data_IF_314266303940
#
_entry.id   IF_314266303940
#
_cell.length_a   1.000
_cell.length_b   1.000
_cell.length_c   1.000
_cell.angle_alpha   90.00
_cell.angle_beta   90.00
_cell.angle_gamma   90.00
#
_symmetry.space_group_name_H-M   'P 1'
#
loop_
_entity.id
_entity.type
_entity.pdbx_description
1 polymer ?
#
# COMPACT_ATOMS: atom_id res chain seq x y z
N UNK A 1 -1.85 11.27 0.71
CA UNK A 1 -0.79 11.05 -0.13
C UNK A 1 -0.58 10.01 -0.42
N UNK A 2 0.77 9.78 -1.29
CA UNK A 2 0.78 8.52 -2.30
C UNK A 2 1.80 7.83 -1.86
N UNK A 3 3.11 8.27 -0.96
CA UNK A 3 3.98 7.40 -0.61
C UNK A 3 3.56 6.99 0.86
N UNK A 4 4.20 5.80 1.55
CA UNK A 4 4.21 5.73 3.03
C UNK A 4 5.46 5.01 3.89
N UNK A 5 6.99 5.88 4.46
CA UNK A 5 8.03 5.78 4.47
C UNK A 5 7.74 4.70 5.79
N UNK A 6 8.46 3.94 5.91
CA UNK A 6 8.65 2.82 7.15
C UNK A 6 9.14 3.32 8.07
N UNK A 7 9.19 3.22 9.04
CA UNK A 7 9.87 4.12 10.27
C UNK A 7 10.10 3.18 11.43
N UNK A 8 10.58 1.90 11.13
CA UNK A 8 11.13 0.51 11.83
C UNK A 8 12.87 0.32 11.01
N UNK A 9 12.98 -0.78 11.15
CA UNK A 9 14.53 -1.31 11.37
C UNK A 9 14.92 -1.33 9.56
N UNK A 10 13.99 -1.24 9.18
CA UNK A 10 14.09 -1.68 7.80
C UNK A 10 13.64 -0.37 6.69
N UNK A 11 14.53 -0.37 5.50
CA UNK A 11 14.36 0.89 4.79
C UNK A 11 13.18 0.34 3.55
N UNK A 12 11.74 0.59 3.71
CA UNK A 12 10.58 0.19 2.95
C UNK A 12 9.50 1.48 2.49
N UNK A 13 9.43 1.30 1.29
CA UNK A 13 8.27 2.33 0.74
C UNK A 13 6.92 1.57 0.32
N UNK A 14 5.71 2.22 1.06
CA UNK A 14 4.48 1.94 0.90
C UNK A 14 3.92 2.66 -0.17
N UNK A 15 2.99 2.00 -1.55
CA UNK A 15 1.91 2.76 -1.82
C UNK A 15 0.81 3.18 -1.17
N UNK A 16 -0.27 4.43 -1.50
CA UNK A 16 -1.30 4.54 -0.91
C UNK A 16 -2.08 4.01 -1.32
N UNK A 17 -3.04 2.42 -1.36
CA UNK A 17 -3.96 1.41 -1.80
C UNK A 17 -5.36 2.23 -1.77
N UNK A 18 -5.89 3.44 -1.02
CA UNK A 18 -6.59 3.74 -0.88
C UNK A 18 -6.99 5.07 -1.70
N UNK A 19 -5.89 5.37 -2.23
CA UNK A 19 -5.50 6.79 -3.06
C UNK A 19 -5.10 6.14 -4.66
N UNK A 20 -5.14 4.75 -4.61
CA UNK A 20 -4.94 3.74 -5.78
C UNK A 20 -3.86 4.17 -6.36
N UNK A 21 -2.63 4.61 -5.70
CA UNK A 21 -1.53 4.35 -5.78
C UNK A 21 -0.27 3.30 -6.53
N UNK A 22 -0.37 3.48 -8.07
CA UNK A 22 0.44 2.45 -7.81
C UNK A 22 1.65 2.75 -8.83
N UNK A 23 3.00 2.22 -8.84
CA UNK A 23 4.44 1.81 -8.98
C UNK A 23 5.21 1.18 -10.09
N UNK A 24 5.75 1.59 -11.07
CA UNK A 24 6.70 0.85 -12.13
C UNK A 24 8.17 1.18 -12.26
N UNK A 25 8.85 -0.09 -11.74
CA UNK A 25 10.63 0.28 -12.12
C UNK A 25 10.80 0.87 -13.77
N UNK A 26 11.54 1.56 -13.34
CA UNK A 26 12.16 2.42 -15.18
C UNK A 26 13.39 1.64 -15.59
N UNK A 27 13.68 1.06 -14.23
CA UNK A 27 15.37 0.06 -15.00
C UNK A 27 16.68 1.16 -14.66
N UNK A 28 16.55 2.58 -14.36
CA UNK A 28 17.51 3.46 -14.32
C UNK A 28 17.59 3.94 -12.77
N UNK A 29 18.76 4.04 -12.86
CA UNK A 29 19.34 4.92 -11.18
C UNK A 29 19.24 6.49 -11.43
N UNK A 30 19.68 6.83 -12.66
CA UNK A 30 19.68 8.34 -12.91
C UNK A 30 18.55 8.66 -12.96
N UNK A 31 17.86 9.94 -12.41
CA UNK A 31 16.42 10.42 -12.26
C UNK A 31 16.36 11.35 -13.50
N UNK A 32 17.48 11.79 -14.26
CA UNK A 32 17.39 12.98 -15.34
C UNK A 32 17.47 12.03 -16.68
N UNK A 33 17.67 10.52 -16.61
CA UNK A 33 17.72 10.10 -17.74
C UNK A 33 16.96 9.03 -18.03
N UNK A 34 15.85 9.39 -16.99
CA UNK A 34 14.18 8.54 -16.90
C UNK A 34 13.47 9.72 -17.94
N UNK A 35 12.82 9.33 -18.50
CA UNK A 35 11.87 9.79 -19.54
C UNK A 35 10.67 9.79 -19.59
N UNK A 36 9.86 10.71 -20.64
CA UNK A 36 8.74 10.68 -20.91
C UNK A 36 8.68 9.25 -22.03
N UNK A 37 9.76 8.94 -22.78
CA UNK A 37 9.56 7.45 -23.36
C UNK A 37 10.01 6.59 -22.88
N UNK A 38 10.85 6.09 -22.04
CA UNK A 38 10.60 5.52 -20.99
C UNK A 38 9.12 4.98 -20.42
N UNK A 39 8.41 6.09 -19.94
CA UNK A 39 7.28 5.92 -19.44
C UNK A 39 6.27 5.45 -20.57
N UNK A 40 6.36 6.09 -21.63
CA UNK A 40 5.38 5.12 -22.31
C UNK A 40 5.69 3.62 -22.76
N UNK A 41 7.33 3.62 -22.43
CA UNK A 41 7.14 1.74 -22.95
C UNK A 41 6.69 0.92 -21.61
N UNK A 42 6.57 1.81 -20.10
CA UNK A 42 6.11 1.13 -19.10
C UNK A 42 4.81 0.57 -18.68
N UNK A 43 4.54 -0.42 -18.13
CA UNK A 43 3.19 -0.70 -17.63
C UNK A 43 2.26 0.16 -17.64
N UNK A 44 1.30 -0.09 -17.92
CA UNK A 44 -0.11 1.39 -17.47
C UNK A 44 -0.05 0.83 -16.19
N UNK A 45 -0.30 2.29 -15.46
CA UNK A 45 -0.80 2.25 -14.16
C UNK A 45 -2.35 2.89 -13.84
N UNK A 46 -3.17 2.64 -14.79
CA UNK A 46 -4.77 3.00 -14.37
C UNK A 46 -4.98 1.78 -13.90
N UNK A 47 -4.68 0.92 -13.25
CA UNK A 47 -5.11 -0.35 -12.24
C UNK A 47 -6.41 -0.53 -12.74
N UNK A 48 -6.24 -1.04 -13.83
CA UNK A 48 -7.57 -2.26 -14.56
C UNK A 48 -8.07 -3.33 -13.60
N UNK A 49 -8.78 -3.34 -13.66
CA UNK A 49 -9.73 -4.74 -12.93
C UNK A 49 -9.38 -5.97 -13.23
N UNK A 50 -8.59 -6.10 -14.55
CA UNK A 50 -8.11 -7.26 -15.13
C UNK A 50 -7.05 -6.96 -15.86
N UNK A 51 -6.11 -8.11 -15.23
CA UNK A 51 -4.69 -8.15 -15.81
C UNK A 51 -3.77 -8.14 -14.78
N UNK A 52 -2.34 -8.71 -15.13
CA UNK A 52 -0.98 -8.71 -14.71
C UNK A 52 -0.35 -7.97 -14.90
N UNK A 53 -0.73 -6.86 -14.83
CA UNK A 53 -0.14 -5.48 -14.90
C UNK A 53 -0.14 -4.70 -13.44
N UNK A 54 -1.64 -4.71 -12.59
CA UNK A 54 -2.11 -4.18 -11.82
C UNK A 54 -1.52 -4.70 -10.74
N UNK A 55 -1.59 -6.53 -10.60
CA UNK A 55 -0.64 -6.76 -9.25
C UNK A 55 0.68 -6.84 -9.01
N UNK A 56 1.41 -6.60 -10.80
CA UNK A 56 2.75 -6.15 -10.25
C UNK A 56 3.47 -4.87 -9.78
N UNK A 57 2.40 -3.67 -9.63
CA UNK A 57 2.50 -2.66 -9.69
C UNK A 57 1.41 -2.02 -8.67
N UNK A 58 1.31 -2.90 -8.01
CA UNK A 58 0.46 -2.95 -6.55
C UNK A 58 1.42 -3.21 -5.23
N UNK A 59 1.43 -2.90 -4.03
CA UNK A 59 2.30 -3.70 -2.55
C UNK A 59 1.37 -4.64 -2.59
N UNK A 60 1.51 -5.82 -2.07
CA UNK A 60 0.99 -7.38 -1.50
C UNK A 60 -0.16 -6.39 -0.16
N UNK A 61 -1.17 -6.96 -0.45
CA UNK A 61 -2.53 -6.74 0.40
C UNK A 61 -1.85 -7.35 1.73
N UNK A 62 -1.24 -8.22 2.03
CA UNK A 62 -0.68 -9.06 3.15
C UNK A 62 -0.11 -7.83 4.19
N UNK A 63 0.50 -6.64 3.56
CA UNK A 63 1.16 -5.86 4.12
C UNK A 63 2.81 -6.29 4.27
N UNK A 64 3.03 -7.31 3.76
CA UNK A 64 4.24 -7.83 3.80
C UNK A 64 5.55 -7.07 3.30
N UNK A 65 6.17 -6.17 3.98
CA UNK A 65 6.83 -5.49 3.42
C UNK A 65 8.26 -5.56 3.05
N UNK A 66 9.00 -6.89 2.36
CA UNK A 66 9.53 -7.74 1.87
C UNK A 66 8.45 -7.73 0.12
N UNK A 67 7.45 -7.78 -0.05
CA UNK A 67 6.85 -7.36 -1.16
C UNK A 67 5.80 -6.44 -1.78
N UNK A 68 6.92 -4.95 -1.26
CA UNK A 68 6.22 -3.78 -1.56
C UNK A 68 7.38 -3.38 -2.97
N UNK A 69 6.04 -2.96 -3.80
CA UNK A 69 6.86 -2.91 -5.32
C UNK A 69 8.28 -2.15 -5.16
N UNK A 70 8.61 -0.79 -4.33
CA UNK A 70 10.19 -0.40 -3.87
C UNK A 70 10.79 -1.16 -3.27
N UNK A 71 10.36 -2.56 -2.98
CA UNK A 71 11.94 -3.56 -2.34
C UNK A 71 12.31 -3.05 -1.39
N UNK A 72 13.42 -3.58 -0.61
CA UNK A 72 14.37 -2.76 0.07
C UNK A 72 15.15 -1.53 -0.79
N UNK A 73 14.93 -0.26 -0.20
CA UNK A 73 15.64 0.79 -0.19
C UNK A 73 16.92 0.70 -0.37
N UNK A 74 17.53 0.79 -1.43
CA UNK A 74 19.03 0.65 -1.47
C UNK A 74 19.99 1.84 -1.13
N UNK A 75 21.52 2.08 -0.77
CA UNK A 75 22.24 3.31 -1.01
C UNK A 75 21.49 4.46 -2.19
N UNK A 76 21.97 3.74 -3.41
CA UNK A 76 21.43 4.22 -4.53
C UNK A 76 20.19 3.68 -5.55
N UNK A 77 18.92 4.49 -4.79
CA UNK A 77 17.95 3.49 -5.70
C UNK A 77 17.44 3.60 -6.73
N UNK A 78 17.02 2.57 -7.19
CA UNK A 78 15.77 2.65 -8.89
C UNK A 78 15.02 4.00 -9.06
N UNK A 79 14.89 4.55 -10.62
CA UNK A 79 14.00 5.31 -10.19
C UNK A 79 12.69 5.03 -10.72
N UNK A 80 11.73 5.05 -9.95
CA UNK A 80 10.10 4.25 -10.22
C UNK A 80 9.30 5.66 -10.89
N UNK A 81 7.82 5.01 -11.62
CA UNK A 81 6.91 5.23 -11.74
C UNK A 81 6.41 5.93 -11.11
N UNK A 82 5.60 6.57 -10.84
CA UNK A 82 4.22 6.36 -9.86
C UNK A 82 3.25 7.45 -10.15
N UNK A 83 1.76 6.54 -10.02
CA UNK A 83 0.62 7.81 -10.36
C UNK A 83 -0.56 7.45 -8.94
N UNK A 84 -1.04 7.96 -8.83
CA UNK A 84 -2.38 7.90 -8.26
C UNK A 84 -3.65 8.00 -8.76
N UNK A 85 -4.39 8.11 -8.42
CA UNK A 85 -6.08 8.30 -8.90
C UNK A 85 -5.97 9.88 -9.43
N UNK A 86 -5.66 10.75 -8.93
CA UNK A 86 -5.97 12.18 -9.50
C UNK A 86 -4.33 12.67 -10.47
N UNK A 87 -3.41 11.67 -10.77
CA UNK A 87 -2.44 11.55 -12.20
C UNK A 87 -1.88 10.98 -12.85
N UNK A 88 -3.14 9.78 -13.46
CA UNK A 88 -3.18 9.14 -14.31
C UNK A 88 -3.93 9.34 -15.81
N UNK A 89 -4.69 10.27 -15.79
CA UNK A 89 -5.55 10.41 -16.87
C UNK A 89 -6.40 12.03 -17.21
N UNK A 90 -6.23 11.83 -18.33
CA UNK A 90 -6.67 13.34 -18.86
C UNK A 90 -8.20 12.71 -19.59
N UNK A 91 -9.45 13.44 -19.35
CA UNK A 91 -10.73 12.84 -20.07
C UNK A 91 -10.76 11.49 -19.89
N UNK A 92 -9.80 10.27 -18.84
CA UNK A 92 -10.41 8.97 -18.82
C UNK A 92 -9.34 8.42 -19.79
N UNK A 93 -8.44 8.74 -20.09
CA UNK A 93 -7.15 8.16 -20.81
C UNK A 93 -6.04 8.44 -20.12
N UNK A 94 -5.01 7.17 -20.51
CA UNK A 94 -3.90 7.35 -19.30
C UNK A 94 -3.25 8.39 -20.03
N UNK A 95 -2.72 9.57 -19.43
CA UNK A 95 -2.01 10.31 -19.61
C UNK A 95 -0.21 10.69 -18.47
N UNK A 96 0.70 9.63 -19.43
CA UNK A 96 1.62 9.80 -18.89
C UNK A 96 2.56 10.61 -18.46
N UNK A 97 1.91 11.97 -18.82
CA UNK A 97 2.79 13.18 -18.85
C UNK A 97 2.61 13.26 -17.15
N UNK A 98 1.09 12.90 -16.72
CA UNK A 98 0.97 13.85 -15.30
C UNK A 98 1.67 12.80 -13.66
N UNK A 99 2.12 11.64 -14.30
CA UNK A 99 2.92 11.09 -13.96
C UNK A 99 4.05 11.10 -13.42
N UNK A 100 4.62 10.65 -11.83
CA UNK A 100 5.76 11.51 -11.64
C UNK A 100 6.82 10.32 -11.45
N UNK A 101 8.03 10.38 -11.35
CA UNK A 101 9.25 9.84 -11.12
C UNK A 101 9.92 10.17 -9.72
N UNK A 102 10.01 9.01 -9.25
CA UNK A 102 10.43 8.95 -7.70
C UNK A 102 11.77 7.76 -7.91
N UNK A 103 12.84 8.84 -6.97
CA UNK A 103 13.60 8.14 -6.61
C UNK A 103 14.39 7.93 -5.14
N UNK A 104 13.87 6.87 -4.23
CA UNK A 104 14.20 7.10 -2.92
C UNK A 104 15.55 5.92 -2.48
N UNK A 105 16.27 6.68 -1.57
CA UNK A 105 18.02 6.57 -1.17
C UNK A 105 17.82 6.46 0.45
N UNK A 106 18.41 6.16 0.69
CA UNK A 106 19.16 5.95 2.12
C UNK A 106 19.51 7.41 2.61
N UNK A 107 19.10 8.13 3.57
CA UNK A 107 19.47 9.22 3.63
C UNK A 107 20.20 9.71 5.40
N UNK A 108 20.52 10.28 5.68
CA UNK A 108 21.23 10.64 7.18
C UNK A 108 20.14 9.93 8.24
N UNK A 109 18.90 10.44 8.43
CA UNK A 109 18.13 10.09 9.30
C UNK A 109 17.37 9.24 9.32
N UNK A 110 16.98 9.06 7.71
CA UNK A 110 15.88 8.21 6.74
C UNK A 110 16.07 7.98 5.71
N UNK A 111 15.34 8.74 4.69
CA UNK A 111 15.00 8.74 3.73
C UNK A 111 15.57 9.38 3.10
N UNK A 112 16.48 9.99 1.95
CA UNK A 112 16.13 11.06 0.61
C UNK A 112 15.07 10.80 -0.61
N UNK A 113 14.09 11.56 -0.52
CA UNK A 113 13.13 11.19 -1.38
C UNK A 113 13.43 12.65 -2.87
N UNK A 114 13.88 11.90 -4.07
CA UNK A 114 14.35 12.94 -5.71
C UNK A 114 13.19 12.44 -6.23
N UNK A 115 12.43 13.79 -6.56
CA UNK A 115 10.87 13.30 -7.91
C UNK A 115 10.34 14.64 -8.11
N UNK A 116 9.93 14.35 -9.22
CA UNK A 116 9.20 15.66 -10.14
C UNK A 116 8.03 14.55 -10.97
N UNK A 117 7.63 15.35 -12.40
CA UNK A 117 7.01 14.81 -13.00
C UNK A 117 8.12 14.26 -13.90
N UNK A 118 7.30 13.12 -14.89
CA UNK A 118 8.44 12.40 -15.71
C UNK A 118 9.37 12.99 -16.96
N UNK A 119 8.47 14.59 -17.17
CA UNK A 119 9.32 15.53 -17.89
C UNK A 119 10.47 16.50 -17.38
N UNK A 120 10.73 16.00 -16.16
CA UNK A 120 11.18 17.27 -15.21
C UNK A 120 12.92 16.57 -15.45
N UNK A 121 13.62 17.68 -15.74
CA UNK A 121 15.32 16.91 -16.03
C UNK A 121 15.98 16.88 -14.55
N UNK A 122 15.37 17.62 -13.51
CA UNK A 122 16.08 18.28 -12.43
C UNK A 122 14.84 17.66 -11.12
N UNK A 123 15.14 16.92 -10.10
CA UNK A 123 14.30 16.63 -9.09
C UNK A 123 14.47 17.34 -8.20
N UNK A 124 12.65 17.64 -7.44
CA UNK A 124 12.74 18.35 -5.50
C UNK A 124 13.76 16.79 -4.88
N UNK A 125 14.26 17.41 -4.19
CA UNK A 125 14.73 16.58 -2.79
C UNK A 125 13.34 17.29 -1.78
N UNK A 126 13.57 15.57 -1.04
CA UNK A 126 12.85 16.34 0.59
C UNK A 126 13.96 14.86 1.38
N UNK A 127 14.15 15.02 2.19
CA UNK A 127 15.02 14.68 3.67
C UNK A 127 13.23 13.98 4.40
N UNK A 128 13.19 12.66 4.72
CA UNK A 128 12.25 11.78 5.21
C UNK A 128 12.73 11.38 6.36
N UNK A 129 12.83 12.31 7.63
CA UNK A 129 12.77 11.44 9.20
C UNK A 129 12.28 9.89 9.65
N UNK A 130 12.60 8.96 9.96
CA UNK A 130 12.23 7.66 10.66
C UNK A 130 11.63 8.84 11.97
N UNK A 131 10.55 8.31 12.12
CA UNK A 131 9.69 8.85 13.95
C UNK A 131 9.31 7.15 14.39
N UNK A 132 10.04 6.80 15.50
CA UNK A 132 9.47 5.81 16.06
C UNK A 132 7.76 5.57 16.70
N UNK A 133 7.25 6.84 16.76
CA UNK A 133 5.64 7.13 17.17
C UNK A 133 5.13 6.37 16.22
N UNK A 134 5.34 6.37 15.04
CA UNK A 134 4.46 6.17 13.80
C UNK A 134 5.13 4.81 13.04
N UNK A 135 3.94 4.29 12.43
CA UNK A 135 4.90 3.10 11.83
C UNK A 135 5.04 3.26 10.06
N UNK A 136 4.69 4.53 9.62
CA UNK A 136 4.63 5.24 8.73
C UNK A 136 4.93 6.88 8.67
N UNK A 137 5.48 7.31 7.54
CA UNK A 137 5.53 8.44 7.48
C UNK A 137 4.67 8.76 6.18
N UNK A 138 3.81 9.73 5.88
CA UNK A 138 3.03 9.59 4.92
C UNK A 138 3.82 11.25 3.74
N UNK A 139 3.60 10.46 2.74
CA UNK A 139 4.35 11.75 1.75
C UNK A 139 3.35 12.28 0.49
N UNK A 140 2.97 13.24 0.35
CA UNK A 140 2.20 13.75 -1.19
C UNK A 140 3.19 14.27 -1.94
N UNK A 141 3.44 14.04 -3.12
CA UNK A 141 3.86 13.84 -4.38
C UNK A 141 3.61 15.13 -4.95
N UNK A 142 1.97 15.41 -4.92
CA UNK A 142 1.76 16.87 -5.44
C UNK A 142 2.02 17.98 -4.66
N UNK A 143 2.04 17.95 -3.14
CA UNK A 143 2.39 19.31 -2.38
C UNK A 143 3.57 19.60 -2.10
N UNK A 144 4.19 18.19 -2.08
CA UNK A 144 5.73 18.10 -1.77
C UNK A 144 5.95 17.92 0.00
N UNK A 145 4.87 17.60 0.57
CA UNK A 145 4.91 17.43 1.68
C UNK A 145 4.53 16.39 2.74
N UNK A 146 5.31 16.29 3.77
CA UNK A 146 5.23 15.06 4.65
C UNK A 146 3.81 15.25 5.32
N UNK A 147 2.77 14.45 5.42
CA UNK A 147 1.43 14.01 5.74
C UNK A 147 1.56 13.24 6.75
N UNK A 148 -0.01 13.60 7.60
CA UNK A 148 -0.45 13.05 8.67
C UNK A 148 -1.01 11.75 7.98
N UNK A 149 -0.44 10.52 8.10
CA UNK A 149 -1.07 9.28 7.25
C UNK A 149 -2.08 8.44 7.99
N UNK A 150 -1.44 8.26 9.18
CA UNK A 150 -2.03 7.21 10.19
C UNK A 150 -1.59 7.94 11.69
N UNK A 151 -2.41 7.57 12.70
CA UNK A 151 -2.22 7.91 14.45
C UNK A 151 -0.99 7.30 14.76
N UNK A 152 -0.58 7.80 15.67
CA UNK A 152 0.66 7.21 16.47
C UNK A 152 0.50 5.50 16.00
N UNK A 153 1.56 4.78 16.21
CA UNK A 153 1.77 3.35 15.36
C UNK A 153 0.88 2.42 16.96
N UNK A 154 0.81 2.96 18.41
CA UNK A 154 0.00 1.94 19.34
C UNK A 154 -1.23 2.43 19.55
N UNK A 155 -1.42 3.10 19.01
CA UNK A 155 -3.11 4.05 19.02
C UNK A 155 -4.28 3.73 18.27
N UNK A 156 -4.09 2.76 17.56
CA UNK A 156 -4.58 2.01 16.64
C UNK A 156 -4.95 0.80 15.80
N UNK A 157 -5.44 -0.06 16.12
CA UNK A 157 -5.65 -1.72 15.67
C UNK A 157 -6.17 -2.00 14.19
N UNK A 158 -6.97 -1.31 13.58
CA UNK A 158 -8.29 -1.69 12.90
C UNK A 158 -8.43 -0.35 11.74
N UNK A 159 -7.88 -0.72 10.60
CA UNK A 159 -8.39 0.74 9.49
C UNK A 159 -9.47 -0.05 8.47
N UNK A 160 -10.12 0.97 8.72
CA UNK A 160 -11.59 0.78 7.30
C UNK A 160 -11.27 1.52 6.40
N UNK A 161 -10.97 1.26 5.00
CA UNK A 161 -10.99 2.33 4.43
C UNK A 161 -10.94 1.42 2.69
N UNK A 162 -11.28 2.64 1.73
CA UNK A 162 -10.32 2.20 0.32
C UNK A 162 -9.22 1.28 0.23
N UNK A 163 -9.17 -0.06 -0.43
CA UNK A 163 -7.49 -0.57 -0.16
C UNK A 163 -7.53 -1.42 -1.78
N UNK A 164 -6.60 -2.09 -1.99
CA UNK A 164 -6.28 -3.52 -2.65
C UNK A 164 -6.81 -4.20 -1.66
N UNK A 165 -7.82 -5.30 -2.58
CA UNK A 165 -8.03 -6.66 -1.60
C UNK A 165 -8.05 -7.34 -2.94
N UNK A 166 -8.22 -8.55 -2.73
CA UNK A 166 -8.23 -9.66 -3.47
C UNK A 166 -9.39 -10.32 -3.56
N UNK A 167 -10.28 -10.37 -4.51
CA UNK A 167 -12.02 -10.89 -4.79
C UNK A 167 -11.64 -12.63 -5.71
N UNK A 168 -12.72 -13.24 -5.06
CA UNK A 168 -13.32 -14.06 -6.24
C UNK A 168 -14.24 -14.00 -7.15
N UNK A 169 -14.04 -13.74 -8.14
CA UNK A 169 -14.73 -13.66 -9.15
C UNK A 169 -15.20 -15.20 -9.80
N UNK A 170 -16.04 -14.83 -11.07
CA UNK A 170 -15.96 -16.41 -12.24
C UNK A 170 -14.93 -16.69 -12.61
N UNK A 171 -14.01 -15.90 -13.03
CA UNK A 171 -12.26 -15.92 -13.35
C UNK A 171 -11.50 -16.88 -12.80
N UNK A 172 -11.48 -16.75 -11.19
CA UNK A 172 -10.17 -16.69 -10.70
C UNK A 172 -10.48 -16.17 -9.33
N UNK A 173 -8.94 -15.80 -8.43
CA UNK A 173 -9.13 -14.58 -7.93
C UNK A 173 -8.00 -13.57 -8.32
N UNK A 174 -8.44 -12.41 -8.60
CA UNK A 174 -8.12 -11.54 -8.54
C UNK A 174 -8.44 -9.89 -7.52
N UNK A 175 -6.75 -9.07 -7.83
CA UNK A 175 -6.69 -8.14 -7.38
C UNK A 175 -7.37 -7.18 -7.90
N UNK A 176 -8.00 -6.18 -7.15
CA UNK A 176 -9.21 -5.02 -7.33
C UNK A 176 -8.88 -3.95 -5.73
N UNK A 177 -9.18 -2.56 -6.76
CA UNK A 177 -9.42 -1.52 -5.54
C UNK A 177 -10.77 -1.85 -4.86
N UNK A 178 -10.55 -2.39 -3.82
CA UNK A 178 -12.30 -2.26 -3.18
C UNK A 178 -12.71 -1.35 -1.63
N UNK A 179 -14.08 -1.16 -2.06
CA UNK A 179 -14.30 -0.16 -0.64
C UNK A 179 -14.82 -0.99 0.35
N UNK A 180 -14.51 -0.54 1.61
CA UNK A 180 -14.94 -1.25 2.82
C UNK A 180 -13.45 -2.29 3.23
N UNK A 181 -12.80 -2.35 3.22
CA UNK A 181 -12.14 -2.98 3.61
C UNK A 181 -11.58 -3.06 4.82
N UNK A 182 -11.15 -3.82 5.83
CA UNK A 182 -10.63 -4.07 7.00
C UNK A 182 -9.15 -4.44 7.13
N UNK A 183 -8.23 -3.54 7.31
CA UNK A 183 -7.24 -3.79 7.52
C UNK A 183 -6.34 -4.21 8.90
N UNK A 184 -4.99 -4.82 9.10
CA UNK A 184 -4.72 -4.72 10.71
C UNK A 184 -3.38 -3.76 10.68
N UNK A 185 -3.17 -3.31 12.24
CA UNK A 185 -1.66 -2.52 11.94
C UNK A 185 -0.78 -3.64 12.15
N UNK A 186 -0.59 -4.62 11.68
CA UNK A 186 0.20 -5.62 11.89
C UNK A 186 1.75 -5.25 12.23
N UNK A 187 2.10 -4.55 11.57
CA UNK A 187 3.22 -3.56 11.74
C UNK A 187 3.79 -2.49 13.59
N UNK A 188 2.42 -2.55 14.12
CA UNK A 188 2.19 -2.55 15.68
C UNK A 188 2.04 -3.92 16.71
N UNK A 189 2.10 -5.18 15.80
CA UNK A 189 2.10 -6.42 16.51
C UNK A 189 0.69 -6.78 16.63
N UNK A 190 -0.53 -5.86 16.14
CA UNK A 190 -2.02 -6.66 15.79
C UNK A 190 -1.97 -7.82 15.34
N UNK A 191 -2.39 -8.66 15.74
CA UNK A 191 -3.03 -10.00 15.43
C UNK A 191 -4.28 -10.55 15.32
N UNK A 192 -5.08 -11.05 14.63
CA UNK A 192 -6.77 -11.64 14.41
C UNK A 192 -6.83 -12.91 14.18
N UNK A 193 -7.38 -13.71 14.90
CA UNK A 193 -7.64 -15.40 15.12
C UNK A 193 -9.12 -15.05 14.78
N UNK A 194 -9.74 -16.24 13.66
CA UNK A 194 -11.10 -16.25 13.39
C UNK A 194 -11.94 -17.30 14.18
N UNK A 195 -12.99 -16.76 14.69
CA UNK A 195 -13.80 -17.79 15.85
C UNK A 195 -14.74 -18.28 15.09
N UNK A 196 -14.75 -19.91 14.60
CA UNK A 196 -16.17 -20.06 13.84
C UNK A 196 -17.12 -20.61 15.06
N UNK A 197 -18.65 -20.51 14.41
CA UNK A 197 -19.52 -20.89 15.09
C UNK A 197 -19.68 -22.66 14.60
N UNK A 198 -20.14 -23.10 16.20
CA UNK A 198 -20.68 -24.42 16.09
C UNK A 198 -21.84 -24.24 15.21
N UNK A 199 -22.83 -25.67 14.91
CA UNK A 199 -23.77 -26.20 14.57
C UNK A 199 -24.82 -25.52 15.49
N UNK A 200 -25.67 -24.81 14.66
CA UNK A 200 -26.92 -24.43 15.46
C UNK A 200 -26.83 -23.08 16.20
N UNK A 201 -25.59 -22.70 16.46
CA UNK A 201 -24.46 -21.66 17.20
C UNK A 201 -25.01 -20.32 17.16
N UNK A 202 -25.43 -19.18 17.62
CA UNK A 202 -25.36 -18.03 16.93
C UNK A 202 -24.48 -16.81 17.83
N UNK A 203 -24.14 -15.90 16.67
CA UNK A 203 -22.81 -14.83 17.23
C UNK A 203 -22.72 -14.81 18.88
N UNK A 204 -24.29 -14.71 19.29
CA UNK A 204 -24.31 -13.67 20.38
C UNK A 204 -24.15 -15.10 21.72
N UNK A 205 -24.57 -16.32 21.30
CA UNK A 205 -24.12 -17.28 22.25
C UNK A 205 -22.53 -17.40 22.29
N UNK A 206 -22.24 -17.54 21.16
CA UNK A 206 -20.29 -17.42 21.28
C UNK A 206 -20.04 -16.77 21.67
N UNK A 207 -20.19 -15.17 21.61
CA UNK A 207 -19.74 -14.22 22.19
C UNK A 207 -19.44 -14.55 23.88
N UNK A 208 -20.83 -14.77 24.32
CA UNK A 208 -20.99 -14.98 25.40
C UNK A 208 -20.30 -16.32 26.14
N UNK A 209 -20.03 -17.23 25.15
CA UNK A 209 -19.57 -18.66 26.01
C UNK A 209 -17.60 -18.31 25.70
N UNK A 210 -17.27 -17.49 24.73
CA UNK A 210 -15.88 -17.52 24.42
C UNK A 210 -15.04 -17.08 26.01
N UNK A 211 -14.08 -17.72 26.21
CA UNK A 211 -13.19 -17.27 26.94
C UNK A 211 -11.77 -17.54 27.07
N UNK A 212 -11.33 -16.89 27.87
CA UNK A 212 -9.65 -16.34 28.06
C UNK A 212 -8.96 -18.10 27.43
N UNK A 213 -9.50 -19.04 28.17
CA UNK A 213 -8.69 -20.37 27.58
C UNK A 213 -8.90 -20.67 25.54
N UNK A 214 -10.09 -19.91 25.99
CA UNK A 214 -10.06 -20.37 24.29
C UNK A 214 -9.12 -19.55 23.25
N UNK A 215 -8.93 -18.14 23.84
CA UNK A 215 -8.49 -17.25 23.10
C UNK A 215 -6.88 -17.55 23.22
N UNK A 216 -6.08 -17.55 24.09
CA UNK A 216 -5.37 -18.33 24.32
C UNK A 216 -4.72 -19.66 24.03
N UNK A 217 -5.67 -20.39 23.16
CA UNK A 217 -5.58 -21.57 22.56
C UNK A 217 -6.02 -21.42 20.57
N UNK A 218 -6.47 -20.31 20.34
CA UNK A 218 -6.47 -19.74 18.64
C UNK A 218 -5.12 -19.48 18.44
N UNK A 219 -5.24 -19.96 16.92
CA UNK A 219 -4.50 -19.31 16.16
C UNK A 219 -4.67 -17.86 15.81
N UNK A 220 -3.46 -16.78 15.82
CA UNK A 220 -3.24 -15.91 15.37
C UNK A 220 -2.92 -15.74 14.28
N UNK A 221 -3.44 -14.79 13.22
CA UNK A 221 -2.71 -14.55 11.94
C UNK A 221 -2.60 -12.61 12.23
N UNK A 222 -1.15 -12.44 10.95
CA UNK A 222 -0.61 -10.96 11.34
C UNK A 222 -0.89 -10.64 9.73
N UNK A 223 -1.66 -11.71 8.88
CA UNK A 223 -1.22 -10.37 7.68
C UNK A 223 -2.35 -9.44 7.87
N UNK A 224 -1.93 -8.09 7.09
CA UNK A 224 -3.10 -7.32 7.05
C UNK A 224 -4.22 -6.95 6.51
N UNK A 225 -4.54 -7.80 5.27
CA UNK A 225 -5.76 -7.66 4.98
C UNK A 225 -6.82 -9.25 5.44
N UNK A 226 -6.63 -9.64 6.54
CA UNK A 226 -6.99 -11.03 7.26
C UNK A 226 -8.65 -10.96 7.33
N UNK A 227 -8.89 -9.57 7.64
CA UNK A 227 -10.35 -9.39 7.66
C UNK A 227 -10.71 -8.93 6.40
N UNK A 228 -10.15 -8.31 5.59
CA UNK A 228 -10.13 -7.92 4.59
C UNK A 228 -11.55 -7.32 3.94
N UNK A 229 -12.46 -7.65 2.99
CA UNK A 229 -13.71 -8.05 2.70
C UNK A 229 -14.90 -9.11 3.20
N UNK A 230 -14.10 -9.64 3.72
CA UNK A 230 -14.89 -11.16 4.13
C UNK A 230 -15.71 -10.65 5.60
N UNK A 231 -15.76 -10.03 5.98
CA UNK A 231 -16.90 -9.17 6.85
C UNK A 231 -18.05 -8.99 6.43
N UNK A 232 -18.72 -9.02 5.18
CA UNK A 232 -19.89 -8.63 4.08
C UNK A 232 -20.15 -9.51 3.30
N UNK A 233 -21.58 -9.75 3.45
CA UNK A 233 -21.76 -10.32 1.63
C UNK A 233 -22.25 -9.18 1.13
N UNK A 234 -21.76 -8.88 -0.08
CA UNK A 234 -21.82 -7.77 -1.07
C UNK A 234 -23.09 -7.95 -1.94
N UNK A 235 -23.30 -9.36 -1.86
CA UNK A 235 -24.91 -9.50 -2.98
C UNK A 235 -26.30 -10.09 -1.72
N UNK A 236 -26.02 -9.52 -0.24
CA UNK A 236 -27.06 -10.30 0.49
C UNK A 236 -27.62 -11.11 0.32
N UNK A 237 -27.14 -12.29 0.69
CA UNK A 237 -27.82 -13.79 1.01
C UNK A 237 -28.94 -13.40 2.43
#
# INVERSE_FOLDING_TARGET
>A
WDLGFYCGDEFRVILNSAYKTLAAGSGKTDFAAVTLEDADAAPSLLGSMMGDSFEKNADDTSGDLAKTVFGEIAADGEVFFVASEDNKTTDGVEDRTLWYKVKVSRGEAGYKVEYGKVGDTSPKVVEIAKDPLYGFIGFSLASGEQVEAQPEAKKWDLSWSYAAAWSTMNSGPMLSFSQDVITINRHSGVAVATVMLGEGETLAQKYQSYTLADAQAAEFEVDADIIGTTWRDPFGK
#
